data_IF_315460935192
#
_entry.id   IF_315460935192
#
_cell.length_a   1.000
_cell.length_b   1.000
_cell.length_c   1.000
_cell.angle_alpha   90.00
_cell.angle_beta   90.00
_cell.angle_gamma   90.00
#
_symmetry.space_group_name_H-M   'P 1'
#
loop_
_entity.id
_entity.type
_entity.pdbx_description
1 polymer ?
#
# COMPACT_ATOMS: atom_id res chain seq x y z
N UNK A 1 -14.41 -23.60 -11.11
CA UNK A 1 -14.66 -22.38 -10.45
C UNK A 1 -14.83 -20.61 -11.39
N UNK A 2 -15.45 -19.96 -11.56
CA UNK A 2 -15.85 -18.86 -12.38
C UNK A 2 -15.00 -18.27 -12.81
N UNK A 3 -14.27 -17.84 -13.86
CA UNK A 3 -13.03 -16.75 -14.31
C UNK A 3 -12.88 -15.38 -13.77
N UNK A 4 -14.02 -14.65 -13.35
CA UNK A 4 -13.60 -13.31 -12.34
C UNK A 4 -13.20 -13.39 -10.91
N UNK A 5 -13.97 -15.13 -10.00
CA UNK A 5 -12.81 -14.89 -8.61
C UNK A 5 -11.46 -15.65 -8.93
N UNK A 6 -11.01 -15.96 -9.66
CA UNK A 6 -9.68 -16.63 -9.98
C UNK A 6 -9.04 -15.17 -9.95
N UNK A 7 -9.41 -14.03 -10.88
CA UNK A 7 -8.57 -13.14 -10.97
C UNK A 7 -8.58 -12.06 -9.64
N UNK A 8 -9.92 -12.28 -9.10
CA UNK A 8 -9.27 -11.33 -7.73
C UNK A 8 -8.79 -11.95 -7.10
N UNK A 9 -8.71 -13.55 -6.77
CA UNK A 9 -7.89 -13.98 -5.93
C UNK A 9 -6.59 -13.37 -6.37
N UNK A 10 -6.02 -13.16 -7.72
CA UNK A 10 -4.63 -12.78 -7.94
C UNK A 10 -4.33 -11.67 -7.65
N UNK A 11 -5.50 -10.82 -7.46
CA UNK A 11 -5.25 -9.45 -7.25
C UNK A 11 -4.78 -9.37 -5.89
N UNK A 12 -5.21 -9.99 -5.03
CA UNK A 12 -5.44 -9.82 -3.93
C UNK A 12 -3.74 -10.31 -3.09
N UNK A 13 -3.45 -11.63 -4.04
CA UNK A 13 -2.61 -11.77 -3.75
C UNK A 13 -1.29 -11.21 -3.86
N UNK A 14 -1.43 -10.93 -4.83
CA UNK A 14 -0.01 -9.49 -5.38
C UNK A 14 -0.11 -8.51 -3.99
N UNK A 15 -1.16 -7.79 -4.12
CA UNK A 15 -1.36 -6.73 -3.56
C UNK A 15 -0.92 -7.18 -2.02
N UNK A 16 -1.12 -8.54 -1.02
CA UNK A 16 -0.56 -9.13 0.00
C UNK A 16 0.71 -9.23 0.02
N UNK A 17 1.36 -9.54 -1.28
CA UNK A 17 2.59 -10.01 -1.04
C UNK A 17 3.28 -7.90 -1.04
N UNK A 18 2.92 -7.55 -1.60
CA UNK A 18 3.82 -5.74 -2.01
C UNK A 18 3.38 -5.17 -0.31
N UNK A 19 2.45 -5.24 0.15
CA UNK A 19 1.75 -4.63 1.31
C UNK A 19 3.24 -5.40 2.49
N UNK A 20 2.98 -7.02 2.82
CA UNK A 20 3.89 -7.78 3.35
C UNK A 20 5.56 -7.51 3.87
N UNK A 21 6.05 -7.17 1.82
CA UNK A 21 7.54 -6.40 1.72
C UNK A 21 7.46 -5.35 2.24
N UNK A 22 6.95 -4.40 2.25
CA UNK A 22 7.15 -2.50 2.64
C UNK A 22 6.31 -2.42 3.78
N UNK A 23 5.45 -3.51 5.22
CA UNK A 23 5.69 -3.99 6.08
C UNK A 23 6.68 -4.13 6.93
N UNK A 24 7.68 -5.53 6.16
CA UNK A 24 8.39 -5.81 7.30
C UNK A 24 9.86 -4.47 7.00
N UNK A 25 9.86 -3.84 5.63
CA UNK A 25 10.90 -2.44 5.99
C UNK A 25 10.44 -1.59 7.10
N UNK A 26 9.14 -1.22 7.02
CA UNK A 26 8.43 -0.60 7.78
C UNK A 26 8.80 -0.66 9.52
N UNK A 27 8.79 -2.03 9.55
CA UNK A 27 9.07 -2.64 10.94
C UNK A 27 10.22 -2.43 11.18
N UNK A 28 11.19 -2.74 10.21
CA UNK A 28 12.90 -2.70 10.52
C UNK A 28 13.10 -1.23 10.30
N UNK A 29 12.63 -0.28 9.82
CA UNK A 29 12.71 1.34 10.42
C UNK A 29 12.61 1.98 11.55
N UNK A 30 10.64 1.29 12.27
CA UNK A 30 10.21 2.20 13.06
C UNK A 30 11.37 0.93 14.17
N UNK A 31 12.14 -0.20 14.50
CA UNK A 31 12.07 -0.93 15.20
C UNK A 31 13.79 -0.32 15.27
N UNK A 32 14.58 -0.29 14.01
CA UNK A 32 15.80 0.59 14.22
C UNK A 32 15.16 2.05 15.30
N UNK A 33 15.09 2.62 14.59
CA UNK A 33 14.57 4.32 15.31
C UNK A 33 14.24 3.99 16.88
N UNK A 34 13.40 2.94 16.77
CA UNK A 34 13.07 2.57 18.33
C UNK A 34 14.28 2.02 19.47
N UNK A 35 15.28 1.11 18.89
CA UNK A 35 16.18 0.64 19.27
C UNK A 35 16.90 2.36 19.69
N UNK A 36 17.45 2.80 18.36
CA UNK A 36 18.26 4.28 18.94
C UNK A 36 17.99 4.81 19.67
N UNK A 37 16.77 5.29 20.00
CA UNK A 37 16.31 6.40 20.73
C UNK A 37 16.17 5.47 21.82
N UNK A 38 16.07 4.14 22.24
CA UNK A 38 16.08 3.66 23.70
C UNK A 38 17.65 3.74 24.12
N UNK A 39 18.48 3.16 23.26
CA UNK A 39 19.85 3.36 23.82
C UNK A 39 20.59 4.92 23.81
N UNK A 40 20.11 5.79 23.27
CA UNK A 40 20.32 7.18 23.59
C UNK A 40 19.49 7.51 24.68
N UNK A 41 18.53 7.24 25.01
CA UNK A 41 17.73 7.84 26.10
C UNK A 41 18.40 7.26 27.46
N UNK A 42 19.00 5.77 27.43
CA UNK A 42 19.61 5.55 28.49
C UNK A 42 21.06 5.72 28.78
N UNK A 43 21.79 6.57 28.04
CA UNK A 43 22.87 6.88 28.31
C UNK A 43 22.85 8.27 28.59
N UNK A 44 21.94 9.39 28.09
CA UNK A 44 21.48 10.44 28.07
C UNK A 44 20.97 10.88 29.21
N UNK A 45 19.77 10.21 29.95
CA UNK A 45 18.61 10.52 30.45
C UNK A 45 18.88 10.07 31.75
N UNK A 46 19.23 10.01 33.08
CA UNK A 46 19.26 9.33 34.13
C UNK A 46 17.91 9.19 34.93
N UNK A 47 17.15 9.60 34.30
CA UNK A 47 15.30 9.27 34.66
C UNK A 47 14.83 7.88 33.52
N UNK A 48 15.42 7.41 32.20
CA UNK A 48 14.96 6.99 31.74
C UNK A 48 15.97 5.69 32.21
N UNK A 49 17.62 6.09 32.55
CA UNK A 49 18.34 5.03 32.75
C UNK A 49 17.51 4.18 33.91
N UNK A 50 17.07 4.61 34.91
CA UNK A 50 16.35 3.91 35.87
C UNK A 50 14.85 3.09 35.91
N UNK A 51 14.62 3.02 34.53
CA UNK A 51 13.29 2.62 34.35
C UNK A 51 13.61 0.92 33.70
N UNK A 52 12.51 0.11 33.71
CA UNK A 52 12.96 -1.27 33.89
C UNK A 52 13.58 -1.36 32.42
N UNK A 53 14.06 -2.92 32.46
CA UNK A 53 14.38 -3.66 31.02
C UNK A 53 13.11 -3.74 30.18
N UNK A 54 12.09 -4.52 30.84
CA UNK A 54 10.85 -4.59 30.18
C UNK A 54 9.94 -3.28 29.60
N UNK A 55 9.88 -2.11 30.14
CA UNK A 55 9.20 -0.94 29.25
C UNK A 55 9.95 -0.48 28.59
N UNK A 56 11.60 -0.49 28.71
CA UNK A 56 12.04 -0.26 26.85
C UNK A 56 12.30 -0.97 25.91
N UNK A 57 12.10 -2.44 26.53
CA UNK A 57 11.34 -3.29 25.37
C UNK A 57 10.30 -3.29 24.95
N UNK A 58 9.35 -3.04 25.47
CA UNK A 58 7.80 -2.78 24.90
C UNK A 58 8.20 -1.74 23.95
N UNK A 59 8.71 -0.30 24.23
CA UNK A 59 8.54 0.91 23.83
C UNK A 59 9.44 0.43 22.43
N UNK A 60 10.55 -0.34 22.45
CA UNK A 60 11.30 -0.95 21.17
C UNK A 60 10.16 -1.57 20.24
N UNK A 61 9.37 -2.33 20.65
CA UNK A 61 8.19 -3.19 20.18
C UNK A 61 6.83 -2.29 19.28
N UNK A 62 6.78 -1.28 20.37
CA UNK A 62 5.62 -0.70 20.03
C UNK A 62 6.02 0.37 18.35
N UNK A 63 7.26 0.94 18.27
CA UNK A 63 7.79 1.22 17.86
C UNK A 63 7.90 0.56 16.15
N UNK A 64 8.64 -0.72 16.54
CA UNK A 64 8.80 -1.98 15.21
C UNK A 64 7.26 -2.27 14.77
N UNK A 65 6.13 -2.18 15.63
CA UNK A 65 4.51 -2.53 15.06
C UNK A 65 3.79 -1.01 14.04
N UNK A 66 4.26 -0.28 14.97
CA UNK A 66 3.97 1.12 14.02
C UNK A 66 4.48 1.68 12.97
N UNK A 67 5.93 1.17 12.56
CA UNK A 67 6.50 1.47 11.68
C UNK A 67 6.01 0.09 10.73
N UNK A 68 5.90 -0.97 10.83
CA UNK A 68 5.10 -2.49 10.60
C UNK A 68 3.26 -1.87 9.94
N UNK A 69 3.03 -1.55 10.36
CA UNK A 69 1.74 -0.57 9.93
C UNK A 69 1.33 0.27 8.56
N UNK A 70 2.31 1.35 9.66
CA UNK A 70 2.27 2.35 8.87
C UNK A 70 2.87 2.10 7.09
N UNK A 71 3.85 1.06 6.99
CA UNK A 71 4.85 0.55 5.49
C UNK A 71 3.68 -0.31 5.37
N UNK A 72 2.81 -0.74 5.49
CA UNK A 72 1.58 -1.64 5.06
C UNK A 72 0.55 -0.79 4.55
N UNK A 73 0.42 0.29 5.35
CA UNK A 73 -0.72 1.25 4.54
C UNK A 73 -0.30 1.94 3.44
N UNK A 74 0.84 2.41 3.67
CA UNK A 74 1.79 3.45 2.33
C UNK A 74 1.34 2.27 0.95
N UNK A 75 2.05 1.09 1.50
CA UNK A 75 2.06 0.12 -0.12
C UNK A 75 0.61 0.17 -0.51
N UNK A 76 -0.12 -0.06 0.26
CA UNK A 76 -1.88 -0.70 0.28
C UNK A 76 -2.05 0.58 -0.53
N UNK A 77 -1.80 2.11 -0.49
CA UNK A 77 -2.55 3.01 -0.96
C UNK A 77 -1.46 3.29 -1.86
N UNK A 78 -0.40 3.38 -2.39
CA UNK A 78 0.17 3.58 -3.55
C UNK A 78 -0.37 2.63 -4.78
N UNK A 79 -0.39 0.96 -3.96
CA UNK A 79 -1.09 -0.06 -5.04
C UNK A 79 -2.32 0.81 -5.84
N UNK A 80 -3.15 1.18 -4.64
CA UNK A 80 -4.35 1.40 -5.13
C UNK A 80 -4.80 2.72 -6.15
N UNK A 81 -3.76 3.72 -5.80
CA UNK A 81 -3.34 5.27 -6.33
C UNK A 81 -2.87 4.63 -7.93
N UNK A 82 -2.43 3.50 -8.03
CA UNK A 82 -1.53 3.35 -9.54
C UNK A 82 -2.58 2.49 -10.28
N UNK A 83 -3.28 1.59 -9.36
CA UNK A 83 -4.21 1.27 -9.82
C UNK A 83 -5.91 2.24 -10.90
N UNK A 84 -5.72 2.95 -9.61
CA UNK A 84 -6.63 4.16 -10.43
C UNK A 84 -6.33 5.14 -11.19
N UNK A 85 -5.03 5.31 -11.06
CA UNK A 85 -4.15 5.90 -12.20
C UNK A 85 -4.35 5.40 -13.82
N UNK A 86 -4.06 3.98 -13.77
CA UNK A 86 -4.57 3.39 -15.00
C UNK A 86 -5.55 3.10 -15.64
N UNK A 87 -6.69 3.07 -14.42
CA UNK A 87 -7.87 2.92 -15.13
C UNK A 87 -8.17 4.32 -15.55
N UNK A 88 -7.65 5.55 -15.05
CA UNK A 88 -7.85 7.00 -15.51
C UNK A 88 -7.74 7.24 -16.96
N UNK A 89 -6.35 6.42 -16.87
CA UNK A 89 -6.03 6.81 -18.38
C UNK A 89 -6.59 5.92 -19.62
N UNK A 90 -7.06 4.65 -18.99
CA UNK A 90 -8.29 4.15 -20.37
C UNK A 90 -8.93 4.51 -20.43
N UNK A 91 -9.48 5.18 -19.64
CA UNK A 91 -11.16 6.49 -19.49
C UNK A 91 -10.80 7.23 -20.27
N UNK A 92 -9.53 7.90 -20.36
CA UNK A 92 -9.24 9.02 -21.33
C UNK A 92 -9.21 8.35 -22.15
N UNK A 93 -8.40 7.32 -23.20
CA UNK A 93 -8.23 7.01 -24.23
C UNK A 93 -9.65 6.79 -25.27
N UNK A 94 -10.26 5.55 -24.41
CA UNK A 94 -11.76 5.61 -24.52
C UNK A 94 -12.50 6.96 -25.04
N UNK A 95 -12.53 7.72 -23.91
CA UNK A 95 -13.35 8.94 -24.30
C UNK A 95 -12.51 9.69 -25.72
N UNK A 96 -11.69 9.70 -26.03
CA UNK A 96 -10.81 10.86 -27.00
C UNK A 96 -11.02 9.86 -28.17
N UNK A 97 -11.45 8.65 -27.90
CA UNK A 97 -11.70 7.62 -29.47
C UNK A 97 -13.08 7.84 -29.23
N UNK A 98 -13.95 7.67 -28.73
CA UNK A 98 -15.84 7.65 -28.69
C UNK A 98 -15.48 8.88 -29.46
N UNK A 99 -15.15 9.97 -28.87
CA UNK A 99 -15.36 11.38 -29.22
C UNK A 99 -14.65 11.73 -30.88
N UNK A 100 -13.76 11.12 -31.41
CA UNK A 100 -13.32 11.29 -32.88
C UNK A 100 -14.56 10.49 -34.10
N UNK A 101 -15.46 9.31 -33.11
CA UNK A 101 -16.55 9.08 -34.09
C UNK A 101 -17.66 9.40 -33.69
N UNK A 102 -17.31 10.54 -33.10
CA UNK A 102 -18.80 11.31 -33.06
C UNK A 102 -19.97 10.30 -31.82
N UNK A 103 -19.44 9.71 -30.87
CA UNK A 103 -19.89 9.19 -30.14
C UNK A 103 -19.91 9.17 -28.78
N UNK A 104 -20.94 9.85 -28.08
CA UNK A 104 -20.70 10.47 -26.86
C UNK A 104 -20.84 9.11 -26.06
N UNK A 105 -19.76 9.68 -25.34
CA UNK A 105 -19.35 9.10 -24.17
C UNK A 105 -19.60 8.36 -23.29
N UNK A 106 -20.65 7.78 -23.30
CA UNK A 106 -21.51 6.80 -22.04
C UNK A 106 -20.39 5.89 -21.11
N UNK A 107 -20.99 5.14 -20.83
CA UNK A 107 -20.44 4.30 -19.69
C UNK A 107 -20.44 3.42 -20.33
N UNK A 108 -21.68 2.97 -21.39
CA UNK A 108 -22.53 1.56 -22.31
C UNK A 108 -21.00 1.49 -23.48
N UNK A 109 -20.93 2.63 -24.28
CA UNK A 109 -20.15 3.38 -25.03
C UNK A 109 -18.36 2.77 -24.40
N UNK A 110 -18.28 2.90 -23.82
CA UNK A 110 -16.82 3.14 -23.14
C UNK A 110 -16.84 0.82 -22.54
N UNK A 111 -17.83 0.81 -21.99
CA UNK A 111 -17.65 -0.73 -21.87
C UNK A 111 -17.66 -1.69 -23.30
N UNK A 112 -18.32 -1.22 -24.18
CA UNK A 112 -18.02 -1.48 -25.81
C UNK A 112 -16.71 -1.57 -26.62
N UNK A 113 -16.00 -0.33 -25.89
CA UNK A 113 -14.97 -0.39 -26.28
C UNK A 113 -13.95 -0.69 -26.07
N UNK A 114 -14.27 -0.59 -24.62
CA UNK A 114 -12.77 -2.23 -23.32
C UNK A 114 -13.09 -3.28 -24.24
N UNK A 115 -14.21 -3.79 -24.87
CA UNK A 115 -14.83 -5.42 -25.35
C UNK A 115 -13.92 -5.49 -26.24
N UNK A 116 -14.13 -4.18 -27.65
CA UNK A 116 -13.25 -4.24 -28.37
C UNK A 116 -11.88 -4.43 -28.34
N UNK A 117 -11.33 -3.55 -27.91
CA UNK A 117 -9.58 -3.26 -27.54
C UNK A 117 -9.03 -4.29 -26.78
N UNK A 118 -9.63 -5.10 -26.01
CA UNK A 118 -9.09 -6.39 -25.09
C UNK A 118 -9.10 -7.68 -26.13
N UNK A 119 -9.14 -7.47 -27.23
CA UNK A 119 -8.96 -8.88 -27.88
C UNK A 119 -7.48 -9.22 -28.50
#
# INVERSE_FOLDING_TARGET
>A
MTAPRIRQRQDVEEAYTVQTRSAIEGALHGGSIGLGLSIIGHYTWPFFRRQTFQFKGFLVCTCTVFGLVIGAEQALQQYEALRRFEEDQVRKEARLYLNQRGIIPTETAIAAWRAENRK
#
